data_IF_372811775287
#
_entry.id   IF_372811775287
#
_cell.length_a   1.000
_cell.length_b   1.000
_cell.length_c   1.000
_cell.angle_alpha   90.00
_cell.angle_beta   90.00
_cell.angle_gamma   90.00
#
_symmetry.space_group_name_H-M   'P 1'
#
loop_
_entity.id
_entity.type
_entity.pdbx_description
1 polymer ?
#
# COMPACT_ATOMS: atom_id res chain seq x y z
N UNK A 1 21.11 -9.93 -29.62
CA UNK A 1 19.78 -10.16 -29.87
C UNK A 1 19.22 -11.22 -28.35
N UNK A 2 18.54 -9.81 -27.61
CA UNK A 2 18.57 -9.73 -26.44
C UNK A 2 16.81 -10.34 -26.62
N UNK A 3 16.57 -11.37 -25.66
CA UNK A 3 15.60 -12.23 -26.00
C UNK A 3 14.42 -11.29 -24.99
N UNK A 4 13.12 -10.38 -25.36
CA UNK A 4 12.14 -9.86 -24.67
C UNK A 4 11.41 -11.21 -24.54
N UNK A 5 11.40 -11.63 -23.22
CA UNK A 5 10.30 -12.06 -22.44
C UNK A 5 9.16 -11.64 -22.83
N UNK A 6 8.28 -12.03 -23.82
CA UNK A 6 6.58 -11.73 -23.86
C UNK A 6 5.89 -12.05 -22.32
N UNK A 7 6.19 -11.55 -21.22
CA UNK A 7 4.94 -11.76 -20.24
C UNK A 7 3.58 -11.54 -21.19
N UNK A 8 2.65 -12.98 -20.40
CA UNK A 8 0.98 -12.67 -21.17
C UNK A 8 0.22 -11.57 -20.54
N UNK A 9 0.80 -10.67 -20.46
CA UNK A 9 -0.20 -9.60 -19.93
C UNK A 9 -1.57 -8.57 -20.06
N UNK A 10 -2.49 -9.92 -19.41
CA UNK A 10 -3.43 -9.56 -19.15
C UNK A 10 -3.53 -8.24 -17.84
N UNK A 11 -4.33 -7.32 -17.62
CA UNK A 11 -4.85 -6.18 -16.62
C UNK A 11 -4.87 -7.06 -15.87
N UNK A 12 -4.34 -6.33 -14.09
CA UNK A 12 -4.31 -7.72 -12.96
C UNK A 12 -6.03 -7.48 -12.96
N UNK A 13 -7.24 -6.79 -12.80
CA UNK A 13 -8.19 -6.41 -12.47
C UNK A 13 -8.72 -7.60 -13.40
N UNK A 14 -8.37 -8.19 -14.42
CA UNK A 14 -8.97 -9.40 -14.94
C UNK A 14 -8.84 -10.80 -14.53
N UNK A 15 -7.57 -10.90 -13.86
CA UNK A 15 -7.30 -12.00 -12.91
C UNK A 15 -7.76 -12.28 -11.56
N UNK A 16 -8.58 -11.34 -11.39
CA UNK A 16 -9.71 -11.04 -9.64
C UNK A 16 -10.74 -12.15 -10.40
N UNK A 17 -11.84 -12.71 -9.09
CA UNK A 17 -12.55 -13.40 -8.76
C UNK A 17 -13.91 -11.97 -8.86
N UNK A 18 -14.58 -12.22 -9.66
CA UNK A 18 -15.74 -11.71 -9.82
C UNK A 18 -16.29 -10.21 -8.35
N UNK A 19 -15.70 -11.64 -7.07
CA UNK A 19 -16.12 -10.30 -5.64
C UNK A 19 -15.37 -9.12 -5.73
N UNK A 20 -14.58 -9.99 -5.72
CA UNK A 20 -12.78 -9.31 -5.78
C UNK A 20 -12.49 -7.81 -6.62
N UNK A 21 -13.00 -8.36 -8.40
CA UNK A 21 -13.40 -7.76 -8.78
C UNK A 21 -13.93 -6.49 -8.72
N UNK A 22 -15.43 -6.59 -8.71
CA UNK A 22 -16.13 -5.64 -8.23
C UNK A 22 -15.80 -4.68 -6.65
N UNK A 23 -15.20 -4.89 -6.05
CA UNK A 23 -14.36 -4.72 -4.42
C UNK A 23 -13.45 -3.51 -5.03
N UNK A 24 -12.74 -3.99 -6.15
CA UNK A 24 -11.59 -3.24 -6.70
C UNK A 24 -11.83 -2.31 -7.82
N UNK A 25 -12.86 -2.29 -8.76
CA UNK A 25 -13.19 -1.28 -9.34
C UNK A 25 -14.25 -0.01 -8.70
N UNK A 26 -14.76 -0.28 -7.43
CA UNK A 26 -15.27 0.18 -6.17
C UNK A 26 -14.34 0.86 -5.67
N UNK A 27 -13.15 0.62 -5.59
CA UNK A 27 -12.09 1.75 -4.65
C UNK A 27 -11.45 2.04 -5.74
N UNK A 28 -11.39 1.97 -6.92
CA UNK A 28 -10.60 3.06 -8.07
C UNK A 28 -11.37 3.99 -8.24
N UNK A 29 -12.81 4.28 -8.17
CA UNK A 29 -13.82 5.42 -7.92
C UNK A 29 -13.25 6.79 -6.85
N UNK A 30 -12.68 6.21 -5.69
CA UNK A 30 -11.95 6.82 -4.56
C UNK A 30 -10.40 7.44 -4.67
N UNK A 31 -9.81 7.06 -6.34
CA UNK A 31 -8.52 7.82 -7.02
C UNK A 31 -8.70 8.02 -8.21
N UNK A 32 -9.95 8.80 -8.54
CA UNK A 32 -10.45 9.32 -10.06
C UNK A 32 -10.23 8.02 -10.99
N UNK A 33 -10.52 6.87 -10.30
CA UNK A 33 -10.41 5.68 -11.35
C UNK A 33 -9.34 5.28 -12.12
N UNK A 34 -8.21 5.38 -11.57
CA UNK A 34 -6.66 5.77 -11.95
C UNK A 34 -6.46 3.66 -11.62
N UNK A 35 -6.31 3.03 -12.56
CA UNK A 35 -5.66 1.76 -11.76
C UNK A 35 -4.18 1.98 -11.54
N UNK A 36 -3.83 1.69 -10.12
CA UNK A 36 -2.07 1.85 -9.65
C UNK A 36 -1.60 0.66 -10.33
N UNK A 37 -2.04 -0.48 -10.98
CA UNK A 37 -0.77 -1.38 -11.48
C UNK A 37 -0.15 -1.04 -13.07
N UNK A 38 -1.54 0.00 -14.03
CA UNK A 38 -1.39 0.66 -15.30
C UNK A 38 -0.46 1.76 -15.15
N UNK A 39 -0.11 2.66 -13.80
CA UNK A 39 0.62 3.86 -13.74
C UNK A 39 1.90 3.31 -14.24
N UNK A 40 2.69 4.21 -15.04
CA UNK A 40 4.03 4.54 -15.49
C UNK A 40 4.95 4.42 -14.34
N UNK A 41 6.29 4.00 -14.29
CA UNK A 41 7.39 4.16 -13.18
C UNK A 41 7.52 5.59 -13.06
N UNK A 42 7.67 6.38 -13.86
CA UNK A 42 7.74 7.66 -13.48
C UNK A 42 6.51 8.54 -12.75
N UNK A 43 5.28 8.20 -12.94
CA UNK A 43 4.37 9.02 -12.12
C UNK A 43 4.58 8.31 -10.40
N UNK A 44 5.36 7.77 -9.72
CA UNK A 44 5.36 7.20 -8.52
C UNK A 44 6.54 8.01 -7.86
N UNK A 45 6.42 8.13 -6.61
CA UNK A 45 7.63 9.26 -5.64
C UNK A 45 8.44 8.10 -5.17
N UNK A 46 9.80 8.33 -4.52
CA UNK A 46 10.34 7.64 -3.34
C UNK A 46 10.28 8.56 -2.27
N UNK A 47 10.35 10.04 -2.52
CA UNK A 47 10.35 11.18 -1.54
C UNK A 47 9.28 11.29 -0.83
N UNK A 48 9.39 10.48 0.76
CA UNK A 48 9.00 10.82 2.26
C UNK A 48 7.79 12.06 2.73
N UNK A 49 8.46 12.87 1.84
CA UNK A 49 7.68 13.93 2.05
C UNK A 49 6.34 13.92 1.34
N UNK A 50 6.31 13.55 0.27
CA UNK A 50 4.90 12.73 -0.30
C UNK A 50 4.09 11.83 -0.05
N UNK A 51 4.50 10.93 1.32
CA UNK A 51 3.37 10.58 1.88
C UNK A 51 2.40 11.22 2.77
N UNK A 52 1.18 10.72 3.03
CA UNK A 52 0.07 11.44 3.42
C UNK A 52 0.50 12.10 4.70
N UNK A 53 0.46 13.05 4.97
CA UNK A 53 0.49 14.05 6.57
C UNK A 53 -0.26 12.90 7.59
N UNK A 54 0.59 13.03 8.80
CA UNK A 54 0.21 11.71 9.71
C UNK A 54 0.35 12.55 10.77
N UNK A 55 -0.72 12.44 11.75
CA UNK A 55 -0.73 13.26 12.98
C UNK A 55 -0.92 12.03 14.02
N UNK A 56 -0.23 12.36 15.32
CA UNK A 56 -0.14 11.12 16.42
C UNK A 56 -1.97 11.06 16.87
N UNK A 57 -2.53 12.79 17.11
CA UNK A 57 -4.37 11.61 16.64
C UNK A 57 -4.50 10.71 15.51
N UNK A 58 -4.64 11.00 14.31
CA UNK A 58 -4.41 9.42 13.52
C UNK A 58 -3.74 8.40 13.99
N UNK A 59 -2.67 8.32 14.72
CA UNK A 59 -1.97 7.28 14.76
C UNK A 59 -3.12 6.28 16.15
N UNK A 60 -3.02 7.33 17.23
CA UNK A 60 -4.26 6.89 18.53
C UNK A 60 -5.35 6.19 18.32
N UNK A 61 -5.94 7.26 17.17
CA UNK A 61 -7.68 7.20 17.13
C UNK A 61 -7.37 5.49 15.74
N UNK A 62 -6.60 5.18 14.96
CA UNK A 62 -6.60 3.96 14.31
C UNK A 62 -5.89 2.68 14.91
N UNK A 63 -4.93 2.63 15.93
CA UNK A 63 -4.55 1.82 16.30
C UNK A 63 -5.21 1.61 17.67
N UNK A 64 -5.53 2.38 18.66
CA UNK A 64 -6.14 2.15 19.97
C UNK A 64 -7.46 2.45 20.08
N UNK A 65 -8.55 3.35 19.36
CA UNK A 65 -9.77 3.47 19.48
C UNK A 65 -10.64 2.91 17.99
N UNK A 66 -10.16 2.56 16.91
CA UNK A 66 -10.25 1.99 15.85
C UNK A 66 -10.51 -0.03 15.88
N UNK A 67 -10.95 -0.16 15.01
CA UNK A 67 -10.70 -1.86 14.90
C UNK A 67 -9.31 -1.62 14.83
N UNK A 68 -8.43 -2.16 15.25
CA UNK A 68 -7.48 -2.43 15.55
C UNK A 68 -7.08 -3.61 15.87
N UNK A 69 -6.08 -5.00 15.39
CA UNK A 69 -6.35 -6.31 16.05
C UNK A 69 -5.07 -5.91 17.48
N UNK A 70 -4.78 -4.85 18.10
CA UNK A 70 -3.76 -4.55 18.90
C UNK A 70 -4.67 -4.01 20.52
N UNK A 71 -4.65 -4.48 21.41
CA UNK A 71 -4.86 -3.76 22.65
C UNK A 71 -3.46 -2.26 23.01
N UNK A 72 -4.59 -1.59 23.46
CA UNK A 72 -3.66 -0.42 24.05
C UNK A 72 -2.28 -0.46 24.60
N UNK A 73 -2.47 -1.59 25.26
CA UNK A 73 -1.34 -2.03 26.38
C UNK A 73 -0.16 -2.48 25.60
N UNK A 74 -0.68 -2.90 24.38
CA UNK A 74 -0.02 -4.12 23.11
C UNK A 74 0.95 -3.10 22.56
N UNK A 75 0.26 -1.49 22.66
CA UNK A 75 0.90 -0.30 22.02
C UNK A 75 1.90 0.19 22.72
N UNK A 76 1.72 -0.01 24.49
CA UNK A 76 2.50 0.93 24.73
C UNK A 76 3.89 0.15 24.83
N UNK A 77 4.15 -0.89 24.29
CA UNK A 77 5.32 -1.94 23.72
C UNK A 77 5.31 -2.13 22.41
N UNK A 78 5.07 -0.92 21.22
CA UNK A 78 5.12 -1.22 20.16
C UNK A 78 6.24 -1.85 19.77
N UNK A 79 7.46 -1.47 20.08
CA UNK A 79 8.94 -2.27 19.31
C UNK A 79 8.32 -3.45 19.40
N UNK A 80 8.08 -4.28 20.35
CA UNK A 80 7.76 -5.80 20.33
C UNK A 80 6.58 -6.09 19.54
N UNK A 81 6.01 -4.92 19.18
CA UNK A 81 5.01 -6.18 17.73
C UNK A 81 5.52 -6.59 16.44
N UNK A 82 5.40 -7.77 16.40
CA UNK A 82 5.32 -8.19 15.07
C UNK A 82 5.75 -7.43 13.85
N UNK A 83 4.49 -6.51 13.52
CA UNK A 83 4.64 -5.48 12.16
C UNK A 83 5.67 -4.38 12.65
N UNK A 84 6.46 -4.15 13.51
CA UNK A 84 7.47 -3.13 13.88
C UNK A 84 8.32 -4.15 13.15
N UNK A 85 9.06 -5.20 13.76
CA UNK A 85 9.94 -5.96 13.70
C UNK A 85 9.94 -6.54 11.82
N UNK A 86 8.97 -6.46 11.72
CA UNK A 86 8.69 -6.73 10.15
C UNK A 86 9.02 -5.65 9.30
N UNK A 87 8.57 -4.98 9.91
CA UNK A 87 9.35 -3.62 9.26
C UNK A 87 10.80 -3.29 9.29
N UNK A 88 11.50 -3.35 10.44
CA UNK A 88 12.77 -3.12 10.99
C UNK A 88 13.31 -4.31 10.18
N UNK A 89 13.44 -5.80 10.11
CA UNK A 89 13.76 -6.34 9.10
C UNK A 89 13.61 -6.21 7.76
N UNK A 90 13.17 -5.41 6.98
CA UNK A 90 13.28 -4.96 6.06
C UNK A 90 12.38 -5.67 4.82
N UNK A 91 10.98 -6.43 5.43
CA UNK A 91 9.72 -6.81 4.73
C UNK A 91 9.31 -5.78 3.80
N UNK A 92 8.89 -4.57 4.57
CA UNK A 92 8.45 -2.97 3.73
C UNK A 92 9.78 -2.79 2.86
N UNK A 93 9.63 -2.97 1.37
CA UNK A 93 10.51 -2.01 0.57
C UNK A 93 10.12 -1.56 -0.51
N UNK A 94 10.88 -0.50 -1.20
CA UNK A 94 10.47 0.34 -2.36
C UNK A 94 9.21 0.81 -2.26
N UNK A 95 9.03 1.72 -0.72
CA UNK A 95 7.37 2.55 -0.90
C UNK A 95 7.87 3.54 -1.58
N UNK A 96 6.75 3.49 -2.49
CA UNK A 96 6.46 4.95 -3.49
C UNK A 96 4.83 5.10 -3.43
N UNK A 97 4.66 6.96 -3.72
CA UNK A 97 3.41 7.68 -3.10
C UNK A 97 3.00 8.00 -4.88
N UNK A 98 2.12 7.44 -4.93
CA UNK A 98 1.49 8.50 -6.40
C UNK A 98 -0.26 9.49 -5.69
N UNK A 99 -0.19 10.58 -6.39
CA UNK A 99 -1.43 11.24 -6.02
C UNK A 99 -1.82 11.50 -6.98
N UNK A 100 -2.95 11.35 -7.12
CA UNK A 100 -4.19 11.48 -9.00
C UNK A 100 -4.68 13.10 -8.44
N UNK A 101 -4.39 14.23 -9.78
CA UNK A 101 -4.97 15.45 -10.13
C UNK A 101 -6.33 15.34 -9.41
N UNK A 102 -6.67 16.30 -8.66
CA UNK A 102 -7.85 16.64 -8.19
C UNK A 102 -8.15 15.52 -7.55
N UNK A 103 -7.47 14.65 -6.26
CA UNK A 103 -7.95 13.89 -5.77
C UNK A 103 -7.74 14.39 -4.07
N UNK A 104 -8.04 13.77 -3.21
CA UNK A 104 -7.69 13.87 -1.62
C UNK A 104 -7.35 12.59 -1.35
N UNK A 105 -7.41 11.45 -2.11
CA UNK A 105 -6.75 9.95 -1.94
C UNK A 105 -5.60 10.24 -2.62
N UNK A 106 -4.90 9.56 -1.88
CA UNK A 106 -2.97 9.46 -2.53
C UNK A 106 -2.84 7.82 -2.49
N UNK A 107 -1.99 7.50 -3.59
CA UNK A 107 -2.11 5.70 -3.45
C UNK A 107 -0.22 5.58 -3.10
N UNK A 108 -0.88 4.52 -1.92
CA UNK A 108 0.45 4.12 -1.34
C UNK A 108 0.93 2.45 -1.94
N UNK A 109 2.20 2.50 -2.47
CA UNK A 109 2.78 0.86 -2.95
C UNK A 109 4.15 0.26 -2.31
N UNK A 110 4.04 -0.89 -1.84
CA UNK A 110 5.02 -1.23 -1.63
C UNK A 110 5.59 -2.36 -1.84
N UNK A 111 6.91 -3.13 -2.05
CA UNK A 111 6.91 -4.21 -2.43
C UNK A 111 7.24 -4.97 -0.75
N UNK A 112 6.39 -6.16 -0.27
CA UNK A 112 6.51 -6.84 0.58
C UNK A 112 7.73 -7.96 0.15
N UNK A 113 8.76 -8.65 1.22
CA UNK A 113 9.40 -9.07 1.29
C UNK A 113 9.10 -10.45 1.79
N UNK A 114 8.19 -11.66 1.86
CA UNK A 114 8.42 -12.68 2.52
C UNK A 114 9.83 -13.29 2.94
N UNK A 115 9.99 -13.08 4.31
CA UNK A 115 11.58 -13.79 4.75
C UNK A 115 10.79 -14.92 5.47
N UNK A 116 10.84 -15.82 4.88
CA UNK A 116 10.74 -17.48 5.07
C UNK A 116 12.09 -18.00 6.46
N UNK A 117 11.54 -17.85 7.61
CA UNK A 117 12.93 -17.94 8.56
C UNK A 117 12.80 -19.66 8.47
#
# INVERSE_FOLDING_TARGET
MEKEKVKGKGLYREKLNNTAKQRYLEKLLDINTIDPYDLPVTEWTKNPEALPPLTYPDIVNYLVYGISAYTMQQFRSFKSLEAYQQFCCGWVQDLQTHKPVNCESSVILAKVALHFY
#
